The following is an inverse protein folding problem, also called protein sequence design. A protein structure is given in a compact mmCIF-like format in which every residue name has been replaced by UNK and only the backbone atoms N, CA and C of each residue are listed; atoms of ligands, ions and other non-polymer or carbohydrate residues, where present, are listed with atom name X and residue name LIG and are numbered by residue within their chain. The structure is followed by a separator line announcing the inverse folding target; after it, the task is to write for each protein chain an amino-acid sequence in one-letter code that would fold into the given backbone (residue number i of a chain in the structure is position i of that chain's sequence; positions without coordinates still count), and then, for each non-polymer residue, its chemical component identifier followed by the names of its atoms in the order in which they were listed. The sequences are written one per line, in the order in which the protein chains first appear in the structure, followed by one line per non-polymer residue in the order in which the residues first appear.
data_IF_017627276813
#
_entry.id   IF_017627276813
#
_cell.length_a   1.000
_cell.length_b   1.000
_cell.length_c   1.000
_cell.angle_alpha   90.00
_cell.angle_beta   90.00
_cell.angle_gamma   90.00
#
_symmetry.space_group_name_H-M   'P 1'
#
loop_
_entity.id
_entity.type
_entity.pdbx_description
1 polymer ?
#
# COMPACT_ATOMS: atom_id res chain seq x y z
N UNK A 1 -14.54 40.09 3.86
CA UNK A 1 -14.62 40.62 5.35
C UNK A 1 -15.42 39.68 6.57
N UNK A 2 -14.70 38.64 6.61
CA UNK A 2 -13.50 38.01 7.11
C UNK A 2 -13.60 36.63 7.20
N UNK A 3 -12.57 35.51 6.48
CA UNK A 3 -12.82 34.28 6.42
C UNK A 3 -11.71 33.71 7.74
N UNK A 4 -12.54 33.12 8.88
CA UNK A 4 -12.01 32.35 9.56
C UNK A 4 -12.23 30.97 9.44
N UNK A 5 -11.25 30.23 8.89
CA UNK A 5 -11.60 28.76 9.01
C UNK A 5 -10.46 28.10 9.48
N UNK A 6 -10.92 27.42 10.64
CA UNK A 6 -10.46 27.05 11.63
C UNK A 6 -9.07 25.87 11.25
N UNK A 7 -7.90 25.89 11.50
CA UNK A 7 -6.66 25.47 11.49
C UNK A 7 -7.01 24.00 12.47
N UNK A 8 -6.91 23.09 12.05
CA UNK A 8 -6.77 21.71 12.96
C UNK A 8 -6.61 20.50 12.05
N UNK A 9 -4.96 20.17 11.69
CA UNK A 9 -4.12 18.61 11.64
C UNK A 9 -3.52 18.94 10.71
N UNK A 10 -2.27 19.29 10.94
CA UNK A 10 -1.10 19.98 10.70
C UNK A 10 -0.59 18.77 9.60
N UNK A 11 0.72 19.25 9.05
CA UNK A 11 1.59 18.95 8.26
C UNK A 11 2.66 17.24 8.57
N UNK A 12 1.97 16.79 9.76
CA UNK A 12 2.92 15.75 10.36
C UNK A 12 2.32 14.59 10.08
N UNK A 13 2.17 13.64 8.92
CA UNK A 13 2.16 12.18 8.74
C UNK A 13 3.32 11.88 8.15
N UNK A 14 4.62 11.79 8.47
CA UNK A 14 5.42 11.54 8.01
C UNK A 14 5.18 9.64 8.32
N UNK A 15 5.30 8.96 7.44
CA UNK A 15 5.28 7.72 7.48
C UNK A 15 6.19 7.24 8.44
N UNK A 16 5.88 6.94 10.09
CA UNK A 16 7.14 6.83 10.69
C UNK A 16 7.92 5.74 10.98
N UNK A 17 7.96 4.68 10.54
CA UNK A 17 8.73 3.58 10.20
C UNK A 17 9.97 3.82 9.14
N UNK A 18 9.74 4.80 8.02
CA UNK A 18 10.77 5.36 7.49
C UNK A 18 11.29 6.63 7.26
N UNK A 19 12.75 6.76 7.84
CA UNK A 19 13.15 8.08 7.83
C UNK A 19 12.93 9.06 6.99
N UNK A 20 11.93 10.23 6.90
CA UNK A 20 11.58 11.31 6.33
C UNK A 20 12.86 12.18 6.41
N UNK A 21 13.05 12.56 5.10
CA UNK A 21 13.96 13.74 5.15
C UNK A 21 13.69 14.53 4.10
N UNK A 22 13.48 15.72 4.18
CA UNK A 22 13.60 16.77 2.82
C UNK A 22 15.23 16.94 2.59
N UNK A 23 15.47 16.84 1.46
CA UNK A 23 16.64 17.31 0.87
C UNK A 23 17.21 19.12 0.69
N UNK A 24 17.99 18.97 1.27
CA UNK A 24 18.94 20.05 1.24
C UNK A 24 20.09 20.26 1.43
N UNK A 25 20.85 20.48 0.45
CA UNK A 25 22.58 19.85 -0.33
C UNK A 25 23.62 20.20 1.40
N UNK A 26 24.60 19.83 1.02
CA UNK A 26 25.84 20.00 1.28
C UNK A 26 26.76 19.21 2.92
N UNK A 27 26.92 18.28 2.99
CA UNK A 27 28.12 17.48 3.17
C UNK A 27 28.05 16.52 2.12
N UNK A 28 29.41 15.61 1.66
CA UNK A 28 29.86 14.50 1.22
C UNK A 28 29.02 13.02 1.74
N UNK A 29 28.53 12.81 1.40
CA UNK A 29 27.64 11.86 2.43
C UNK A 29 28.38 10.68 2.32
N UNK A 30 29.05 9.72 3.08
CA UNK A 30 30.03 8.89 3.48
C UNK A 30 29.92 8.03 4.59
N UNK A 31 29.78 7.01 4.34
CA UNK A 31 29.54 5.79 5.48
C UNK A 31 30.64 5.86 6.54
N UNK A 32 29.68 5.94 7.86
CA UNK A 32 30.27 6.03 9.03
C UNK A 32 31.41 5.16 9.54
N UNK A 33 32.96 4.82 9.23
CA UNK A 33 33.17 3.67 9.91
C UNK A 33 33.55 3.72 11.28
N UNK A 34 32.98 4.50 12.20
CA UNK A 34 32.88 4.39 13.52
C UNK A 34 31.59 4.01 13.91
N UNK A 35 30.75 3.92 13.19
CA UNK A 35 29.39 3.16 13.60
C UNK A 35 29.52 1.29 13.20
N UNK A 36 29.79 1.53 11.90
CA UNK A 36 30.22 -0.23 11.63
C UNK A 36 31.47 0.19 10.33
N UNK A 37 31.94 -0.87 10.40
CA UNK A 37 32.84 -1.88 8.98
C UNK A 37 32.15 -2.76 8.18
N UNK A 38 32.66 -2.94 6.73
CA UNK A 38 32.21 -4.36 6.30
C UNK A 38 32.94 -5.32 6.87
N UNK A 39 31.93 -6.36 7.00
CA UNK A 39 32.24 -7.43 7.71
C UNK A 39 33.22 -8.10 6.49
N UNK A 40 33.76 -9.64 6.68
CA UNK A 40 34.24 -10.25 6.19
C UNK A 40 33.70 -11.35 5.94
N UNK A 41 32.98 -11.81 5.08
CA UNK A 41 32.59 -13.05 4.80
C UNK A 41 32.69 -14.34 5.82
N UNK A 42 32.14 -15.13 6.75
CA UNK A 42 32.47 -16.00 7.14
C UNK A 42 32.69 -17.46 6.66
N UNK A 43 33.48 -18.12 6.10
CA UNK A 43 33.40 -19.69 5.48
C UNK A 43 32.36 -20.57 6.52
N UNK A 44 32.56 -20.31 7.98
CA UNK A 44 31.47 -21.33 8.88
C UNK A 44 30.21 -20.24 8.87
N UNK A 45 29.38 -21.50 8.70
CA UNK A 45 27.95 -20.84 9.09
C UNK A 45 26.98 -22.00 8.41
N UNK A 46 25.83 -21.11 8.85
CA UNK A 46 24.29 -22.28 7.66
C UNK A 46 24.51 -21.20 6.53
N UNK A 47 23.58 -22.07 5.63
CA UNK A 47 23.61 -21.37 4.17
C UNK A 47 22.68 -19.96 4.76
N UNK A 48 23.00 -19.12 3.80
CA UNK A 48 22.11 -17.56 4.00
C UNK A 48 20.62 -17.88 3.82
N UNK A 49 19.40 -17.98 4.76
CA UNK A 49 17.94 -17.95 4.12
C UNK A 49 17.71 -17.24 3.04
N UNK A 50 17.18 -17.83 2.18
CA UNK A 50 16.01 -17.43 0.60
C UNK A 50 15.20 -16.53 0.95
N UNK A 51 14.68 -15.32 0.84
CA UNK A 51 13.45 -14.96 1.28
C UNK A 51 12.89 -15.40 -0.52
N UNK A 52 11.26 -14.95 -0.02
CA UNK A 52 10.10 -15.76 -1.18
C UNK A 52 10.02 -14.29 -1.91
N UNK A 53 9.47 -14.73 -3.22
CA UNK A 53 9.28 -13.39 -4.00
C UNK A 53 7.95 -12.63 -3.95
N UNK A 54 6.94 -13.54 -2.95
CA UNK A 54 5.58 -13.26 -2.77
C UNK A 54 5.81 -13.66 -0.64
N UNK A 55 5.63 -12.81 0.05
CA UNK A 55 5.22 -13.20 0.91
C UNK A 55 3.69 -11.66 1.31
N UNK A 56 3.15 -12.33 2.78
CA UNK A 56 2.68 -11.25 3.77
C UNK A 56 3.26 -11.18 5.19
N UNK A 57 3.30 -10.46 5.62
CA UNK A 57 3.71 -10.67 7.17
C UNK A 57 3.52 -9.34 8.05
N UNK A 58 3.26 -9.60 9.42
CA UNK A 58 2.83 -8.76 10.47
C UNK A 58 4.42 -8.23 11.41
N UNK A 59 4.63 -6.85 11.28
CA UNK A 59 5.74 -6.31 11.58
C UNK A 59 5.09 -5.70 13.01
N UNK A 60 5.43 -5.43 13.75
CA UNK A 60 5.60 -4.51 15.28
C UNK A 60 6.86 -3.64 14.79
N UNK A 61 6.94 -2.61 14.90
CA UNK A 61 7.90 -1.55 15.18
C UNK A 61 8.36 -0.56 16.27
N UNK A 62 9.11 -1.08 17.18
CA UNK A 62 9.82 -0.21 18.43
C UNK A 62 10.49 0.47 17.80
N UNK A 63 10.27 2.08 17.85
CA UNK A 63 11.24 3.30 17.55
C UNK A 63 11.64 3.44 18.82
N UNK A 64 13.11 3.02 19.83
CA UNK A 64 13.40 3.47 20.78
C UNK A 64 14.05 4.88 21.26
N UNK A 65 14.18 5.21 20.03
CA UNK A 65 14.63 6.92 20.51
C UNK A 65 13.69 7.82 20.31
N UNK A 66 12.55 7.56 19.96
CA UNK A 66 11.55 7.87 20.22
C UNK A 66 10.18 7.06 21.17
N UNK A 67 10.53 6.72 21.92
CA UNK A 67 9.72 5.41 22.88
C UNK A 67 8.15 5.66 22.07
N UNK A 68 8.49 4.90 21.05
CA UNK A 68 7.17 4.51 20.19
C UNK A 68 6.78 3.37 19.57
N UNK A 69 5.53 2.90 19.36
CA UNK A 69 5.42 1.52 18.74
C UNK A 69 4.37 1.36 17.89
N UNK A 70 4.80 1.04 16.65
CA UNK A 70 3.32 1.27 15.36
C UNK A 70 3.27 -0.38 14.89
N UNK A 71 2.44 -0.66 14.56
CA UNK A 71 2.24 -2.52 13.62
C UNK A 71 1.60 -1.77 12.41
N UNK A 72 2.18 -2.93 11.42
CA UNK A 72 2.09 -2.98 10.22
C UNK A 72 1.96 -4.70 9.25
N UNK A 73 1.05 -4.30 8.58
CA UNK A 73 0.82 -5.45 7.84
C UNK A 73 0.95 -5.14 6.53
N UNK A 74 2.48 -6.04 5.83
CA UNK A 74 2.88 -5.65 4.78
C UNK A 74 2.63 -7.01 3.48
N UNK A 75 2.15 -7.01 2.82
CA UNK A 75 2.18 -7.74 1.29
C UNK A 75 3.00 -7.23 0.14
N UNK A 76 3.75 -8.45 -0.13
CA UNK A 76 4.83 -7.92 -1.71
C UNK A 76 4.84 -9.01 -2.40
N UNK A 77 4.64 -8.67 -3.55
CA UNK A 77 4.52 -9.34 -4.96
C UNK A 77 5.22 -8.92 -5.62
N UNK A 78 6.52 -8.98 -5.39
CA UNK A 78 7.43 -9.10 -6.78
C UNK A 78 6.96 -9.30 -7.88
N UNK A 79 6.33 -10.37 -8.38
CA UNK A 79 6.20 -11.27 -9.62
C UNK A 79 4.80 -10.52 -10.51
N UNK A 80 4.23 -9.55 -9.60
CA UNK A 80 3.42 -8.25 -10.64
C UNK A 80 3.56 -7.04 -10.27
N UNK A 81 4.90 -6.62 -9.57
CA UNK A 81 5.23 -5.51 -9.61
C UNK A 81 4.46 -4.65 -8.61
N UNK A 82 4.31 -5.60 -7.46
CA UNK A 82 3.33 -4.67 -6.80
C UNK A 82 3.43 -4.53 -4.71
N UNK A 83 3.10 -3.90 -3.93
CA UNK A 83 3.15 -4.41 -3.01
C UNK A 83 2.01 -3.33 -1.99
N UNK A 84 1.43 -3.36 -0.91
CA UNK A 84 0.12 -3.02 -0.02
C UNK A 84 1.07 -3.30 1.33
N UNK A 85 0.54 -2.06 2.03
CA UNK A 85 1.35 -1.87 3.61
C UNK A 85 -0.21 -1.35 4.32
N UNK A 86 -0.42 -2.05 5.62
CA UNK A 86 -1.53 -1.71 6.56
C UNK A 86 -0.93 -1.28 7.76
N UNK A 87 -1.34 0.43 8.16
CA UNK A 87 -1.07 0.76 9.31
C UNK A 87 -1.98 0.72 10.41
N UNK A 88 -1.50 -0.16 11.25
CA UNK A 88 -2.92 -0.03 12.75
C UNK A 88 -1.61 0.58 14.12
N UNK A 89 -2.06 1.93 14.30
CA UNK A 89 -1.72 3.21 15.35
C UNK A 89 -2.67 3.31 15.98
N UNK A 90 -3.06 3.67 17.54
CA UNK A 90 -3.91 4.60 18.09
C UNK A 90 -5.31 4.75 17.91
N UNK A 91 -5.76 4.11 16.85
CA UNK A 91 -6.99 3.99 16.24
C UNK A 91 -7.07 5.01 15.00
N UNK A 92 -5.88 5.54 13.91
CA UNK A 92 -5.78 6.06 13.04
C UNK A 92 -5.45 4.42 11.96
N UNK A 93 -6.12 4.12 10.86
CA UNK A 93 -5.49 3.14 10.14
C UNK A 93 -5.43 3.44 8.86
N UNK A 94 -4.30 3.86 8.57
CA UNK A 94 -3.82 4.38 7.21
C UNK A 94 -3.50 2.74 6.08
N UNK A 95 -3.78 2.99 4.86
CA UNK A 95 -2.88 1.72 3.77
C UNK A 95 -2.23 2.87 2.42
N UNK A 96 -1.33 2.06 2.41
CA UNK A 96 -0.74 2.25 1.18
C UNK A 96 -0.69 0.84 -0.09
N UNK A 97 -0.39 1.39 -0.88
CA UNK A 97 -0.80 0.19 -2.78
C UNK A 97 0.25 0.85 -3.09
N UNK A 98 1.36 0.41 -3.61
CA UNK A 98 2.56 0.60 -4.15
C UNK A 98 2.58 -0.32 -5.55
N UNK A 99 2.30 0.74 -6.52
CA UNK A 99 1.97 -0.03 -8.11
C UNK A 99 2.91 0.24 -8.99
N UNK A 100 3.95 -0.27 -9.14
CA UNK A 100 5.16 -0.11 -9.99
C UNK A 100 5.01 0.23 -11.70
N UNK A 101 3.86 -0.74 -11.73
CA UNK A 101 3.34 -0.55 -13.09
C UNK A 101 2.79 0.30 -13.65
N UNK A 102 2.46 1.42 -13.00
CA UNK A 102 1.75 2.52 -13.30
C UNK A 102 2.48 3.49 -12.58
N UNK A 103 3.29 3.50 -11.58
CA UNK A 103 3.93 4.60 -11.39
C UNK A 103 3.39 5.46 -10.24
N UNK A 104 2.01 4.04 -9.29
CA UNK A 104 1.73 5.16 -8.58
C UNK A 104 1.85 4.56 -6.72
N UNK A 105 1.40 5.84 -6.28
CA UNK A 105 1.66 5.35 -4.50
C UNK A 105 0.05 5.68 -4.09
N UNK A 106 -0.91 5.09 -3.52
CA UNK A 106 -2.20 5.46 -3.25
C UNK A 106 -2.50 5.31 -1.70
N UNK A 107 -2.43 6.08 -1.34
CA UNK A 107 -2.07 6.37 0.32
C UNK A 107 -4.25 6.25 0.38
N UNK A 108 -4.79 5.61 1.85
CA UNK A 108 -5.86 5.82 1.97
C UNK A 108 -5.87 6.25 3.16
N UNK A 109 -6.34 7.03 3.94
CA UNK A 109 -7.16 7.21 5.50
C UNK A 109 -8.58 6.21 5.38
N UNK A 110 -8.10 5.25 5.93
CA UNK A 110 -9.56 4.21 6.42
C UNK A 110 -10.61 4.86 6.78
N UNK A 111 -10.55 5.79 8.17
CA UNK A 111 -11.35 6.40 8.84
C UNK A 111 -12.52 7.54 8.33
N UNK A 112 -11.66 8.36 7.27
CA UNK A 112 -12.48 9.30 6.44
C UNK A 112 -12.67 9.31 5.22
N UNK A 113 -12.26 7.81 4.27
CA UNK A 113 -12.12 6.84 3.63
C UNK A 113 -11.20 8.06 1.97
N UNK A 114 -10.61 9.50 2.46
CA UNK A 114 -9.63 10.23 1.97
C UNK A 114 -8.89 9.53 1.20
N UNK A 115 -8.76 9.98 -0.35
CA UNK A 115 -7.69 8.82 -1.01
C UNK A 115 -6.72 9.75 -1.76
N UNK A 116 -5.32 9.42 -1.14
CA UNK A 116 -4.59 10.46 -2.46
C UNK A 116 -3.11 9.22 -3.73
N UNK A 117 -3.54 9.84 -4.64
CA UNK A 117 -2.53 9.09 -5.80
C UNK A 117 -1.05 10.17 -6.34
N UNK A 118 -0.39 9.21 -5.34
CA UNK A 118 1.01 10.30 -6.03
C UNK A 118 1.72 9.06 -6.79
N UNK A 119 3.06 10.13 -7.82
CA UNK A 119 3.75 9.26 -8.45
C UNK A 119 5.00 8.39 -7.46
N UNK A 120 4.79 7.09 -7.45
CA UNK A 120 6.61 6.46 -7.07
C UNK A 120 7.34 7.21 -7.73
N UNK A 121 7.71 7.70 -8.36
CA UNK A 121 8.76 8.75 -9.17
C UNK A 121 9.38 9.86 -7.97
N UNK A 122 8.54 10.74 -8.19
CA UNK A 122 8.58 11.31 -7.43
C UNK A 122 8.40 11.50 -5.58
N UNK A 123 7.44 10.90 -5.14
CA UNK A 123 7.09 10.76 -3.41
C UNK A 123 8.20 9.99 -3.14
N UNK A 124 8.81 10.56 -1.60
CA UNK A 124 9.20 10.42 -1.32
C UNK A 124 9.16 9.01 -0.13
N UNK A 125 8.24 8.82 0.14
CA UNK A 125 7.79 7.53 0.77
C UNK A 125 7.73 6.02 -0.30
N UNK A 126 8.11 5.93 -1.71
CA UNK A 126 8.33 5.44 -2.18
C UNK A 126 9.55 4.35 -1.88
N UNK A 127 10.23 3.99 -1.03
CA UNK A 127 11.26 3.51 -0.45
C UNK A 127 11.24 2.13 -0.05
N UNK A 128 10.14 1.78 0.47
CA UNK A 128 9.82 0.77 1.85
C UNK A 128 9.43 -0.63 0.85
N UNK A 129 9.30 -0.66 -0.53
CA UNK A 129 9.37 -1.98 -1.05
C UNK A 129 10.24 -1.79 -2.21
N UNK A 130 10.95 -0.16 -2.57
CA UNK A 130 11.98 -0.06 -3.21
C UNK A 130 11.55 0.88 -4.17
N UNK A 131 13.05 1.21 -4.69
CA UNK A 131 12.86 2.15 -5.96
C UNK A 131 14.04 1.98 -6.73
N UNK A 132 14.47 1.49 -8.01
CA UNK A 132 15.65 1.36 -8.61
C UNK A 132 15.36 2.07 -9.94
N UNK A 133 16.52 3.00 -10.39
CA UNK A 133 16.18 3.49 -11.68
C UNK A 133 16.91 3.05 -12.47
N UNK A 134 17.55 2.03 -12.75
CA UNK A 134 18.28 1.25 -13.42
C UNK A 134 18.18 1.37 -15.02
N UNK A 135 16.81 1.69 -15.40
CA UNK A 135 16.37 2.11 -16.50
C UNK A 135 15.30 3.06 -16.59
N UNK A 136 15.81 3.83 -15.56
CA UNK A 136 14.77 5.52 -15.29
C UNK A 136 13.14 4.55 -15.29
N UNK A 137 12.89 3.60 -14.73
CA UNK A 137 11.70 3.07 -14.38
C UNK A 137 11.54 2.67 -12.93
N UNK A 138 10.58 2.90 -12.51
CA UNK A 138 10.13 2.94 -11.31
C UNK A 138 10.15 0.81 -11.01
N UNK A 139 10.83 -0.18 -10.17
CA UNK A 139 11.05 -0.99 -9.64
C UNK A 139 10.90 -1.23 -8.23
N UNK A 140 10.12 -2.38 -8.43
CA UNK A 140 10.18 -2.82 -6.77
C UNK A 140 11.44 -4.06 -6.53
N UNK A 141 12.19 -3.62 -5.09
CA UNK A 141 12.79 -4.36 -4.78
C UNK A 141 12.77 -6.14 -4.75
N UNK A 142 13.83 -6.94 -5.01
CA UNK A 142 13.55 -8.22 -4.54
C UNK A 142 13.56 -8.27 -3.17
N UNK A 143 12.72 -9.41 -2.32
CA UNK A 143 12.93 -9.18 -0.84
C UNK A 143 13.78 -9.11 -0.05
N UNK A 144 14.42 -9.57 -0.33
CA UNK A 144 16.42 -9.32 0.07
C UNK A 144 16.55 -8.05 -0.34
N UNK A 145 16.35 -6.98 -1.35
CA UNK A 145 16.51 -5.87 -1.08
C UNK A 145 15.87 -4.89 -0.67
N UNK A 146 14.54 -5.01 -0.28
CA UNK A 146 13.50 -4.35 0.65
C UNK A 146 14.16 -4.36 2.19
N UNK A 147 14.33 -5.85 2.40
CA UNK A 147 14.83 -6.01 3.76
C UNK A 147 16.53 -5.43 3.47
N UNK A 148 17.38 -4.97 2.74
CA UNK A 148 18.75 -5.04 2.76
C UNK A 148 19.63 -6.32 3.26
N UNK A 149 19.41 -7.26 3.00
CA UNK A 149 19.39 -8.72 3.41
C UNK A 149 19.82 -9.77 2.15
N UNK A 150 20.99 -9.76 2.23
CA UNK A 150 21.63 -11.44 0.98
C UNK A 150 21.73 -10.75 -0.31
N UNK A 151 22.26 -11.50 -0.88
CA UNK A 151 23.15 -11.72 -2.48
C UNK A 151 24.71 -10.40 -2.42
N UNK A 152 23.92 -9.20 -2.42
CA UNK A 152 24.42 -8.08 -2.82
C UNK A 152 25.62 -7.25 -1.57
N UNK A 153 24.49 -8.10 0.26
CA UNK A 153 24.98 -7.73 1.43
C UNK A 153 26.25 -8.43 2.11
N UNK A 154 27.10 -7.84 2.60
CA UNK A 154 27.95 -8.07 3.05
C UNK A 154 27.83 -9.01 4.61
N UNK A 155 26.62 -9.77 5.09
CA UNK A 155 26.04 -9.90 6.45
C UNK A 155 27.33 -11.37 6.80
N UNK A 156 27.01 -10.77 8.15
CA UNK A 156 28.74 -12.33 8.59
C UNK A 156 27.09 -13.06 9.37
N UNK A 157 27.61 -14.28 9.60
CA UNK A 157 27.08 -15.43 10.63
C UNK A 157 27.71 -15.46 12.43
N UNK A 158 27.10 -14.77 12.97
CA UNK A 158 27.54 -14.77 14.20
C UNK A 158 27.62 -15.64 15.29
N UNK A 159 26.12 -16.31 15.44
CA UNK A 159 26.40 -17.28 16.28
C UNK A 159 24.62 -17.86 16.25
N UNK A 160 24.36 -18.72 16.94
CA UNK A 160 22.89 -18.90 17.13
C UNK A 160 22.74 -18.34 18.35
N UNK A 161 21.13 -17.99 18.89
CA UNK A 161 20.23 -17.33 20.02
C UNK A 161 19.08 -17.66 19.58
N UNK A 162 18.38 -17.36 20.83
CA UNK A 162 16.88 -17.73 21.20
C UNK A 162 16.20 -16.41 21.18
N UNK A 163 15.24 -15.62 20.20
CA UNK A 163 14.20 -14.62 20.61
C UNK A 163 13.28 -15.24 20.52
N UNK A 164 12.17 -14.32 21.61
CA UNK A 164 10.81 -14.90 22.08
C UNK A 164 10.52 -16.11 22.14
N UNK A 165 11.76 -17.09 22.70
CA UNK A 165 11.04 -18.60 22.90
C UNK A 165 11.78 -19.59 21.39
N UNK A 166 12.12 -18.45 20.28
CA UNK A 166 12.01 -18.93 18.70
C UNK A 166 13.88 -19.72 18.50
N UNK A 167 14.09 -20.43 18.10
CA UNK A 167 15.83 -20.87 18.38
C UNK A 167 15.87 -20.05 16.70
N UNK A 168 17.41 -19.33 16.46
CA UNK A 168 17.37 -18.02 15.23
C UNK A 168 18.72 -18.30 15.32
N UNK A 169 19.62 -18.43 14.19
CA UNK A 169 20.83 -17.45 13.51
C UNK A 169 20.99 -15.96 13.77
N UNK A 170 22.04 -16.07 13.76
CA UNK A 170 22.15 -14.21 14.10
C UNK A 170 23.01 -14.12 12.91
N UNK A 171 22.50 -13.29 12.03
CA UNK A 171 23.01 -12.24 10.95
C UNK A 171 23.46 -11.43 11.29
N UNK A 172 24.70 -10.23 10.93
CA UNK A 172 25.07 -9.20 10.52
C UNK A 172 25.73 -8.43 9.62
N UNK A 173 24.68 -7.05 9.52
CA UNK A 173 25.53 -6.62 8.62
C UNK A 173 26.08 -4.72 8.47
N UNK A 174 26.21 -4.36 7.73
CA UNK A 174 26.92 -2.79 8.16
C UNK A 174 26.32 -2.35 6.92
N UNK A 175 25.29 -1.41 6.93
CA UNK A 175 24.52 -1.07 5.61
C UNK A 175 24.70 0.72 5.89
N UNK A 176 24.65 0.94 4.80
CA UNK A 176 24.81 2.31 4.19
C UNK A 176 23.58 2.64 3.27
N UNK A 177 23.00 3.91 3.90
CA UNK A 177 21.48 4.89 2.88
C UNK A 177 21.99 6.04 2.79
N UNK A 178 22.76 6.13 1.84
CA UNK A 178 22.99 7.39 1.35
C UNK A 178 21.43 8.54 1.02
N UNK A 179 20.61 7.82 0.87
CA UNK A 179 18.78 8.59 0.50
C UNK A 179 18.99 9.58 2.03
N UNK A 180 19.82 9.23 3.46
CA UNK A 180 19.21 9.55 4.42
C UNK A 180 20.80 9.76 5.28
N UNK A 181 21.50 9.84 4.28
CA UNK A 181 22.85 9.78 5.19
C UNK A 181 23.15 8.79 6.53
N UNK A 182 23.08 7.65 6.53
CA UNK A 182 22.60 6.99 7.69
C UNK A 182 23.18 6.02 7.75
N UNK A 183 23.96 5.29 8.74
CA UNK A 183 25.16 4.20 9.10
C UNK A 183 25.05 3.53 9.79
N UNK A 184 24.63 2.30 9.47
CA UNK A 184 23.81 1.34 10.35
C UNK A 184 23.99 -0.21 10.85
N UNK A 185 24.08 -1.07 11.87
CA UNK A 185 24.33 -2.28 12.20
C UNK A 185 23.27 -2.74 12.13
N UNK A 186 22.59 -4.16 11.33
CA UNK A 186 21.46 -4.52 10.96
C UNK A 186 22.10 -6.15 11.51
N UNK A 187 20.96 -6.31 12.56
CA UNK A 187 21.14 -7.93 13.51
C UNK A 187 19.71 -8.53 12.79
N UNK A 188 20.06 -9.50 12.00
CA UNK A 188 19.00 -10.38 11.28
C UNK A 188 18.89 -11.75 12.22
N UNK A 189 17.73 -11.53 13.00
CA UNK A 189 17.54 -13.08 13.36
C UNK A 189 16.31 -14.11 12.49
N UNK A 190 16.72 -14.79 12.05
CA UNK A 190 16.37 -15.69 11.63
C UNK A 190 15.73 -17.09 11.91
N UNK A 191 15.10 -18.02 12.17
CA UNK A 191 14.40 -19.40 12.36
C UNK A 191 16.09 -20.24 11.91
N UNK A 192 16.24 -21.01 12.73
CA UNK A 192 16.84 -21.97 12.28
C UNK A 192 15.96 -23.03 11.55
N UNK A 193 17.02 -24.03 10.82
CA UNK A 193 15.62 -24.72 9.77
C UNK A 193 15.29 -26.05 10.31
N UNK A 194 15.45 -26.30 11.93
CA UNK A 194 14.91 -27.02 11.99
C UNK A 194 13.60 -26.61 13.45
N UNK A 195 13.49 -25.36 13.26
CA UNK A 195 12.40 -25.01 13.69
C UNK A 195 11.15 -25.00 12.96
N UNK A 196 10.10 -25.49 13.50
CA UNK A 196 8.30 -25.72 12.64
C UNK A 196 8.05 -23.82 13.40
N UNK A 197 7.43 -23.16 12.32
CA UNK A 197 7.07 -21.87 12.59
C UNK A 197 5.34 -21.99 12.52
N UNK A 198 4.41 -21.68 12.79
CA UNK A 198 3.32 -21.67 12.89
C UNK A 198 2.71 -21.26 10.71
N UNK A 199 3.27 -21.12 10.54
CA UNK A 199 2.96 -20.84 8.72
C UNK A 199 4.17 -21.78 8.03
N UNK A 200 4.79 -22.88 9.06
CA UNK A 200 5.58 -24.11 8.23
C UNK A 200 6.98 -22.98 7.61
N UNK A 201 7.17 -22.03 8.04
CA UNK A 201 8.27 -21.54 6.95
C UNK A 201 9.65 -22.04 7.87
N UNK A 202 10.62 -22.78 7.18
CA UNK A 202 11.94 -22.59 7.44
C UNK A 202 12.46 -21.42 7.50
N UNK A 203 13.36 -21.72 8.55
CA UNK A 203 14.44 -19.91 8.47
C UNK A 203 13.56 -18.63 8.05
N UNK A 204 11.90 -18.13 8.36
CA UNK A 204 11.57 -17.42 8.44
C UNK A 204 11.94 -16.32 9.26
N UNK A 205 12.43 -15.17 9.27
CA UNK A 205 12.54 -13.52 9.83
C UNK A 205 11.76 -13.64 11.07
N UNK A 206 12.40 -13.47 12.19
CA UNK A 206 11.57 -13.13 13.29
C UNK A 206 12.08 -12.11 14.08
N UNK A 207 12.87 -11.40 13.87
CA UNK A 207 13.32 -9.79 13.99
C UNK A 207 14.51 -9.17 12.98
N UNK A 208 14.34 -8.17 12.68
CA UNK A 208 15.65 -7.34 12.58
C UNK A 208 15.92 -6.10 13.88
N UNK A 209 16.81 -6.05 14.71
CA UNK A 209 17.47 -4.80 15.18
C UNK A 209 18.79 -4.38 14.17
N UNK A 210 18.42 -3.06 14.47
CA UNK A 210 18.74 -1.82 13.73
C UNK A 210 19.19 -0.95 14.49
N UNK A 211 20.81 -1.13 14.77
CA UNK A 211 21.30 0.65 15.85
C UNK A 211 21.80 1.15 14.41
N UNK A 212 21.88 2.59 14.51
CA UNK A 212 22.48 3.56 13.30
C UNK A 212 23.27 5.28 13.89
N UNK A 213 23.07 5.91 13.04
CA UNK A 213 23.82 7.13 13.12
C UNK A 213 23.11 7.68 12.08
N UNK A 214 22.51 9.05 11.82
CA UNK A 214 22.16 9.55 10.67
C UNK A 214 22.58 11.09 10.85
N UNK A 215 23.34 11.41 9.95
CA UNK A 215 23.73 12.93 9.62
C UNK A 215 22.78 13.81 8.87
N UNK A 216 21.73 14.93 10.28
CA UNK A 216 20.70 15.64 9.43
C UNK A 216 20.89 17.25 9.82
N UNK A 217 21.54 17.69 8.70
CA UNK A 217 22.18 19.14 8.80
C UNK A 217 23.82 18.79 9.23
N UNK A 218 24.25 18.12 8.99
CA UNK A 218 25.73 17.97 9.43
C UNK A 218 26.03 17.50 11.31
N UNK A 219 24.92 17.74 12.18
CA UNK A 219 24.54 16.82 13.24
C UNK A 219 24.25 15.18 13.37
N UNK A 220 24.98 14.33 14.20
CA UNK A 220 24.87 13.40 13.97
C UNK A 220 23.67 13.36 14.70
N UNK A 221 23.09 12.09 15.03
CA UNK A 221 21.75 11.45 15.41
C UNK A 221 21.83 10.23 16.04
N UNK A 222 21.90 9.28 16.93
CA UNK A 222 21.90 7.72 16.91
C UNK A 222 20.45 7.65 16.84
N UNK A 223 19.85 6.32 16.56
CA UNK A 223 18.40 5.89 16.55
C UNK A 223 18.95 4.32 16.69
N UNK A 224 17.70 3.63 17.32
CA UNK A 224 17.67 2.22 17.37
C UNK A 224 16.34 1.94 17.36
N UNK A 225 16.21 0.90 16.11
CA UNK A 225 15.03 0.35 15.69
C UNK A 225 15.00 -0.97 16.25
N UNK A 226 13.89 -1.72 16.21
CA UNK A 226 13.09 -2.96 16.64
C UNK A 226 12.11 -3.70 15.88
N UNK A 227 11.95 -4.12 14.48
CA UNK A 227 11.27 -4.58 13.76
C UNK A 227 11.08 -6.05 14.21
N UNK A 228 10.01 -6.83 14.54
CA UNK A 228 9.79 -7.86 15.33
C UNK A 228 8.58 -8.42 13.94
N UNK A 229 8.99 -9.66 13.12
CA UNK A 229 8.52 -10.71 12.35
C UNK A 229 7.56 -11.28 12.74
N UNK A 230 5.81 -11.27 12.87
CA UNK A 230 4.75 -12.36 12.94
C UNK A 230 4.24 -12.50 11.58
N UNK A 231 4.36 -14.04 11.88
CA UNK A 231 3.10 -14.36 10.98
C UNK A 231 3.63 -14.47 9.39
N UNK A 232 4.66 -14.51 9.44
CA UNK A 232 5.37 -14.61 7.79
C UNK A 232 4.83 -15.59 7.12
N UNK A 233 4.29 -15.62 5.95
CA UNK A 233 4.12 -16.54 5.32
C UNK A 233 4.99 -16.14 3.73
N UNK A 234 5.25 -17.33 3.09
CA UNK A 234 5.35 -16.93 1.56
C UNK A 234 4.29 -16.84 0.69
N UNK A 235 3.04 -16.63 0.83
CA UNK A 235 1.57 -16.77 0.26
C UNK A 235 1.16 -15.26 0.57
N UNK A 236 -0.01 -14.90 -0.20
CA UNK A 236 -1.02 -14.04 -0.50
C UNK A 236 -2.06 -14.09 -0.52
N UNK A 237 -3.03 -14.67 1.07
CA UNK A 237 -4.21 -15.22 0.92
C UNK A 237 -5.49 -14.77 0.25
N UNK A 238 -5.33 -12.95 0.67
CA UNK A 238 -6.69 -12.34 -0.71
C UNK A 238 -5.55 -11.26 -1.16
N UNK A 239 -6.17 -11.05 -2.91
CA UNK A 239 -5.57 -10.57 -3.81
C UNK A 239 -5.77 -9.15 -3.37
N UNK A 240 -7.10 -8.65 -2.78
CA UNK A 240 -7.83 -7.32 -2.95
C UNK A 240 -6.96 -6.71 -1.93
N UNK A 241 -6.23 -6.86 -1.25
CA UNK A 241 -5.01 -5.65 -0.46
C UNK A 241 -4.27 -5.32 -1.72
N UNK A 242 -4.10 -5.00 -2.81
CA UNK A 242 -3.79 -4.79 -3.87
C UNK A 242 -4.46 -3.65 -4.68
N UNK A 243 -5.81 -3.88 -4.10
CA UNK A 243 -6.91 -2.95 -4.72
C UNK A 243 -7.34 -1.62 -3.33
N UNK A 244 -7.91 -0.78 -4.30
CA UNK A 244 -8.71 0.46 -3.11
C UNK A 244 -9.87 -0.40 -2.54
N UNK A 245 -9.92 -0.11 -1.31
CA UNK A 245 -11.41 -0.93 -0.69
C UNK A 245 -12.79 -0.12 -1.48
N UNK A 246 -13.55 -0.94 -0.80
CA UNK A 246 -14.98 -0.57 -1.26
C UNK A 246 -15.68 0.79 -0.65
N UNK A 247 -15.89 1.92 -1.62
CA UNK A 247 -16.32 3.21 -0.82
C UNK A 247 -15.22 4.13 -0.88
N UNK A 248 -14.01 3.72 -1.46
CA UNK A 248 -13.11 4.71 -1.71
C UNK A 248 -12.85 4.87 -3.59
N UNK A 249 -13.13 6.18 -3.52
CA UNK A 249 -12.55 7.19 -4.62
C UNK A 249 -11.31 7.75 -4.37
N UNK A 250 -10.43 7.38 -5.89
CA UNK A 250 -8.82 7.76 -5.40
C UNK A 250 -9.12 8.72 -7.07
N UNK A 251 -9.30 10.47 -6.65
CA UNK A 251 -8.88 11.15 -7.98
C UNK A 251 -7.63 10.68 -8.33
N UNK A 252 -7.56 10.92 -9.85
CA UNK A 252 -6.46 10.86 -10.52
C UNK A 252 -5.55 9.51 -10.64
N UNK A 253 -6.40 8.11 -10.69
CA UNK A 253 -5.89 6.79 -10.67
C UNK A 253 -5.92 6.09 -11.73
N UNK A 254 -5.04 5.85 -11.99
CA UNK A 254 -4.83 5.34 -13.96
C UNK A 254 -6.06 3.78 -13.99
N UNK A 255 -6.88 4.15 -14.65
CA UNK A 255 -7.71 3.10 -15.40
C UNK A 255 -6.94 1.46 -15.71
N UNK A 256 -6.76 1.22 -15.26
CA UNK A 256 -6.39 -0.29 -15.57
C UNK A 256 -7.24 -1.09 -15.94
N UNK A 257 -7.90 -1.33 -15.35
CA UNK A 257 -9.87 -2.18 -15.55
C UNK A 257 -10.24 -1.52 -17.11
N UNK A 258 -10.44 -2.46 -17.85
CA UNK A 258 -11.33 -1.80 -18.94
C UNK A 258 -12.74 -1.52 -18.18
N UNK A 259 -13.40 -0.79 -18.61
CA UNK A 259 -14.75 -0.19 -18.12
C UNK A 259 -15.59 -1.48 -18.38
N UNK A 260 -16.44 -2.38 -17.65
CA UNK A 260 -17.09 -3.62 -18.42
C UNK A 260 -18.00 -2.58 -19.60
N UNK A 261 -18.22 -3.56 -20.70
CA UNK A 261 -18.99 -3.00 -21.93
C UNK A 261 -20.17 -3.49 -21.93
N UNK A 262 -21.38 -2.66 -21.52
CA UNK A 262 -22.63 -3.00 -21.32
C UNK A 262 -23.19 -4.03 -21.96
N UNK A 263 -23.51 -4.74 -21.95
CA UNK A 263 -24.53 -5.67 -22.84
C UNK A 263 -25.33 -4.86 -23.55
N UNK A 264 -25.21 -5.54 -25.03
CA UNK A 264 -26.19 -4.46 -26.03
C UNK A 264 -28.20 -4.76 -25.27
N UNK A 265 -28.58 -5.54 -24.33
CA UNK A 265 -29.43 -5.55 -23.96
C UNK A 265 -29.04 -5.63 -22.34
N UNK A 266 -30.32 -4.55 -21.62
CA UNK A 266 -29.56 -5.12 -19.99
C UNK A 266 -30.99 -3.96 -19.61
N UNK A 267 -30.94 -4.47 -18.18
CA UNK A 267 -31.96 -4.20 -17.32
C UNK A 267 -31.57 -3.49 -15.95
N UNK A 268 -32.40 -2.31 -15.75
CA UNK A 268 -32.07 -2.41 -13.85
C UNK A 268 -32.93 -1.36 -13.22
N UNK A 269 -32.63 -1.52 -12.05
CA UNK A 269 -33.71 -0.70 -11.37
C UNK A 269 -33.45 0.76 -10.04
N UNK A 270 -33.93 1.32 -10.87
CA UNK A 270 -32.90 3.15 -10.08
C UNK A 270 -34.16 3.78 -9.27
N UNK A 271 -33.69 4.22 -7.70
CA UNK A 271 -34.25 4.59 -6.70
C UNK A 271 -34.15 5.98 -6.59
N UNK A 272 -35.23 6.80 -6.22
CA UNK A 272 -35.52 8.11 -6.96
C UNK A 272 -35.81 8.79 -5.43
N UNK A 273 -34.88 9.57 -5.09
CA UNK A 273 -35.33 10.31 -4.04
C UNK A 273 -35.38 11.85 -3.97
N UNK A 274 -36.84 12.06 -3.69
CA UNK A 274 -36.64 13.20 -3.04
C UNK A 274 -37.43 14.17 -2.25
N UNK A 275 -36.26 14.48 -1.49
CA UNK A 275 -36.12 14.81 -0.42
C UNK A 275 -36.74 16.43 0.39
N UNK A 276 -37.12 17.11 -0.38
CA UNK A 276 -37.82 18.56 -0.69
C UNK A 276 -39.51 17.65 -0.24
N UNK A 277 -39.74 16.72 -0.61
CA UNK A 277 -41.22 16.43 -0.32
C UNK A 277 -41.53 14.75 -0.35
N UNK A 278 -40.52 14.32 0.77
CA UNK A 278 -40.41 13.17 1.36
C UNK A 278 -40.85 12.06 0.48
N UNK A 279 -40.71 12.04 -1.01
CA UNK A 279 -41.12 11.08 -1.86
C UNK A 279 -40.07 10.07 -2.20
N UNK A 280 -40.17 8.80 -2.05
CA UNK A 280 -39.45 7.84 -2.84
C UNK A 280 -40.22 7.10 -4.21
N UNK A 281 -39.57 6.87 -4.87
CA UNK A 281 -40.18 5.93 -6.55
C UNK A 281 -39.08 5.19 -6.81
N UNK A 282 -39.89 4.74 -7.85
CA UNK A 282 -38.94 3.33 -8.66
C UNK A 282 -38.86 3.59 -9.99
N UNK A 283 -38.15 3.33 -11.05
CA UNK A 283 -38.39 3.41 -12.16
C UNK A 283 -37.24 2.04 -12.70
N UNK A 284 -37.98 1.07 -13.60
CA UNK A 284 -37.37 0.16 -14.17
C UNK A 284 -36.90 0.04 -15.37
N UNK A 285 -35.48 0.24 -15.53
CA UNK A 285 -35.37 0.47 -17.10
C UNK A 285 -34.75 -0.18 -18.03
N UNK A 286 -35.65 -0.88 -18.91
CA UNK A 286 -35.08 -2.00 -19.78
C UNK A 286 -34.20 -1.25 -20.96
N UNK A 287 -33.22 -1.78 -22.14
CA UNK A 287 -32.56 -1.16 -23.30
C UNK A 287 -32.28 -2.67 -23.57
N UNK A 288 -32.82 -2.12 -25.36
CA UNK A 288 -32.43 -3.11 -26.05
C UNK A 288 -31.58 -2.39 -27.43
N UNK A 289 -30.55 -2.66 -27.62
CA UNK A 289 -29.53 -1.91 -28.75
C UNK A 289 -30.31 -2.57 -29.97
N UNK A 290 -30.50 -3.70 -30.10
CA UNK A 290 -30.36 -4.82 -31.60
C UNK A 290 -32.22 -4.24 -31.36
N UNK A 291 -33.06 -3.95 -31.08
CA UNK A 291 -34.30 -3.51 -31.68
C UNK A 291 -34.16 -2.06 -30.85
N UNK A 292 -33.33 -1.15 -30.70
CA UNK A 292 -33.30 0.08 -30.68
C UNK A 292 -34.71 1.07 -29.99
N UNK A 293 -35.04 0.11 -29.13
CA UNK A 293 -35.75 -0.05 -27.63
C UNK A 293 -35.11 0.94 -26.36
N UNK A 294 -36.17 1.56 -25.72
CA UNK A 294 -35.77 1.57 -24.32
C UNK A 294 -37.35 1.68 -23.81
N UNK A 295 -37.47 0.86 -22.62
CA UNK A 295 -38.71 0.78 -21.59
C UNK A 295 -38.71 0.93 -20.51
N UNK A 296 -39.60 2.05 -20.36
CA UNK A 296 -39.70 2.25 -18.64
C UNK A 296 -41.08 1.77 -17.80
N UNK A 297 -40.76 1.45 -16.60
CA UNK A 297 -41.75 1.07 -15.26
C UNK A 297 -41.66 1.73 -14.54
N UNK A 298 -42.73 2.47 -14.24
CA UNK A 298 -42.82 3.73 -12.67
C UNK A 298 -43.97 3.79 -12.20
N UNK A 299 -44.15 4.16 -11.27
CA UNK A 299 -45.43 4.43 -10.50
C UNK A 299 -45.32 6.35 -10.42
N UNK A 300 -46.08 7.12 -11.09
CA UNK A 300 -45.75 8.42 -10.97
C UNK A 300 -45.81 9.03 -10.03
N UNK A 301 -44.96 9.47 -9.31
CA UNK A 301 -44.40 10.74 -8.66
C UNK A 301 -44.96 11.88 -8.57
N UNK A 302 -46.68 11.61 -7.99
CA UNK A 302 -46.89 13.16 -8.35
C UNK A 302 -48.43 13.56 -9.44
N UNK A 303 -48.89 14.39 -9.41
CA UNK A 303 -50.51 14.15 -10.35
C UNK A 303 -50.04 14.37 -11.54
N UNK A 304 -50.32 12.86 -12.25
CA UNK A 304 -50.05 12.35 -13.70
C UNK A 304 -51.47 12.36 -14.52
N UNK A 305 -51.39 12.78 -15.56
CA UNK A 305 -52.34 12.72 -16.96
C UNK A 305 -53.13 11.28 -16.64
N UNK A 306 -52.22 10.45 -16.54
CA UNK A 306 -52.61 8.86 -16.49
C UNK A 306 -52.79 8.15 -15.56
N UNK A 307 -52.71 8.91 -14.22
CA UNK A 307 -53.35 8.38 -13.37
C UNK A 307 -52.11 7.96 -12.21
N UNK A 308 -52.48 7.34 -10.72
CA UNK A 308 -51.56 7.13 -9.95
C UNK A 308 -51.18 5.63 -10.26
N UNK A 309 -51.55 4.81 -11.62
CA UNK A 309 -51.07 3.91 -11.27
C UNK A 309 -50.03 3.09 -11.87
N UNK A 310 -49.43 2.15 -12.11
CA UNK A 310 -48.10 1.94 -12.12
C UNK A 310 -47.81 2.05 -14.06
N UNK A 311 -47.40 2.83 -14.66
CA UNK A 311 -47.28 3.60 -16.06
C UNK A 311 -45.93 2.07 -16.83
N UNK A 312 -46.05 2.09 -17.83
CA UNK A 312 -45.18 1.42 -19.28
C UNK A 312 -45.16 2.97 -19.96
N UNK A 313 -43.64 3.11 -19.85
CA UNK A 313 -43.52 3.59 -21.28
C UNK A 313 -42.22 3.18 -21.97
N UNK A 314 -43.19 3.35 -23.52
CA UNK A 314 -41.83 2.65 -24.71
C UNK A 314 -41.18 3.86 -25.83
N UNK A 315 -40.27 3.58 -25.30
CA UNK A 315 -39.38 4.78 -26.92
C UNK A 315 -38.90 3.71 -27.94
N UNK A 316 -39.12 3.78 -29.18
CA UNK A 316 -38.46 3.29 -30.14
C UNK A 316 -38.09 4.28 -31.30
N UNK A 317 -36.53 4.06 -31.02
CA UNK A 317 -35.78 4.78 -31.80
C UNK A 317 -35.34 3.90 -33.57
N UNK A 318 -36.18 2.87 -34.01
CA UNK A 318 -36.19 2.93 -35.14
C UNK A 318 -37.02 3.39 -35.88
N UNK A 319 -37.87 4.44 -35.65
CA UNK A 319 -38.59 5.13 -36.30
C UNK A 319 -38.04 6.74 -36.24
N UNK A 320 -37.30 6.71 -37.70
CA UNK A 320 -37.08 8.17 -38.01
C UNK A 320 -38.14 9.01 -38.44
N UNK A 321 -39.22 9.05 -37.89
CA UNK A 321 -40.23 10.20 -38.12
C UNK A 321 -39.25 11.35 -38.47
N UNK A 322 -39.18 11.37 -40.21
CA UNK A 322 -38.87 12.84 -40.46
C UNK A 322 -40.56 13.21 -41.10
N UNK A 323 -40.89 14.50 -40.34
CA UNK A 323 -42.11 15.02 -40.45
C UNK A 323 -43.22 14.79 -40.09
N UNK A 324 -43.74 15.38 -38.62
CA UNK A 324 -45.12 16.23 -39.32
C UNK A 324 -45.89 17.23 -38.04
N UNK A 325 -46.25 18.38 -38.64
CA UNK A 325 -46.78 19.66 -37.85
C UNK A 325 -47.13 19.30 -36.65
N UNK A 326 -47.18 20.29 -35.76
CA UNK A 326 -48.26 20.73 -34.33
C UNK A 326 -47.89 21.67 -33.95
#
# INVERSE_FOLDING_TARGET
MEANSISALGPDIEWKCILLIALTAGTLAQKDTNVCVDFKPTQNGPKKPVLPTVYSVAVECNILNKNFTTNYHEWFDYNNSRAAVDEHDSGARESAIYNFITNELITVDRKTKKCNVDSLSTDPNRQLFGYATSDGKAHIYTAGGALDFGRNFSEQWINQTTIRGIQCNLWRSCVYWDSINATMVVDWYFSVSSWMTSTMMNNAPVRAHVKGRVWQFGTPRDFEHIYEFTEFRNSIDRLTVFETREGVFCPGRKLTKPLPIPADYFHFQSEIIQSDVNLIGHIKEYFDKNTSLVRYDYTPMGPNTYGPDPQIQVHDFNTVIGLEHW
#
